data_IF_934951072769
#
_entry.id   IF_934951072769
#
_cell.length_a   1.000
_cell.length_b   1.000
_cell.length_c   1.000
_cell.angle_alpha   90.00
_cell.angle_beta   90.00
_cell.angle_gamma   90.00
#
_symmetry.space_group_name_H-M   'P 1'
#
loop_
_entity.id
_entity.type
_entity.pdbx_description
1 polymer ?
#
# COMPACT_ATOMS: atom_id res chain seq x y z
N UNK A 1 -28.41 -9.39 -6.03
CA UNK A 1 -26.88 -8.81 -5.83
C UNK A 1 -26.38 -10.45 -5.83
N UNK A 2 -25.72 -10.50 -7.22
CA UNK A 2 -25.31 -11.82 -7.15
C UNK A 2 -24.15 -12.24 -6.63
N UNK A 3 -24.11 -13.78 -6.14
CA UNK A 3 -23.19 -14.11 -4.73
C UNK A 3 -22.06 -14.33 -5.36
N UNK A 4 -21.58 -14.18 -6.56
CA UNK A 4 -20.52 -14.44 -7.17
C UNK A 4 -19.44 -13.04 -7.02
N UNK A 5 -20.44 -11.83 -7.23
CA UNK A 5 -19.24 -10.59 -7.55
C UNK A 5 -18.92 -10.23 -5.83
N UNK A 6 -19.90 -10.75 -4.98
CA UNK A 6 -19.27 -10.30 -3.82
C UNK A 6 -18.57 -11.07 -3.12
N UNK A 7 -18.15 -12.11 -3.27
CA UNK A 7 -16.79 -13.30 -3.17
C UNK A 7 -15.68 -12.67 -3.83
N UNK A 8 -15.51 -12.11 -4.74
CA UNK A 8 -14.56 -11.19 -5.75
C UNK A 8 -14.32 -10.15 -5.02
N UNK A 9 -15.06 -9.38 -4.27
CA UNK A 9 -14.66 -7.97 -4.05
C UNK A 9 -14.03 -8.28 -2.41
N UNK A 10 -14.95 -9.29 -1.91
CA UNK A 10 -14.20 -9.97 -0.46
C UNK A 10 -12.71 -10.45 -0.78
N UNK A 11 -12.36 -10.91 -1.89
CA UNK A 11 -10.89 -11.20 -1.92
C UNK A 11 -10.30 -9.97 -2.27
N UNK A 12 -10.89 -9.16 -3.07
CA UNK A 12 -9.82 -7.69 -3.57
C UNK A 12 -9.62 -7.40 -2.39
N UNK A 13 -10.55 -6.76 -1.50
CA UNK A 13 -10.18 -6.39 0.07
C UNK A 13 -9.58 -7.00 0.74
N UNK A 14 -9.65 -8.12 0.75
CA UNK A 14 -8.59 -8.74 2.04
C UNK A 14 -7.39 -9.12 1.44
N UNK A 15 -7.16 -9.18 0.14
CA UNK A 15 -6.02 -9.18 -0.34
C UNK A 15 -5.41 -7.97 -0.57
N UNK A 16 -5.89 -6.40 -0.21
CA UNK A 16 -5.42 -5.17 -0.41
C UNK A 16 -5.31 -5.02 0.96
N UNK A 17 -5.95 -5.51 1.96
CA UNK A 17 -5.53 -5.52 3.54
C UNK A 17 -4.52 -6.79 4.20
N UNK A 18 -4.00 -8.16 3.17
CA UNK A 18 -2.85 -8.55 3.35
C UNK A 18 -1.68 -7.94 2.69
N UNK A 19 -1.83 -6.95 1.86
CA UNK A 19 -0.53 -6.62 1.40
C UNK A 19 -0.26 -4.97 2.45
N UNK A 20 -0.88 -4.28 2.75
CA UNK A 20 -0.98 -3.29 3.59
C UNK A 20 0.23 -3.61 4.61
N UNK A 21 -0.72 -5.22 5.39
CA UNK A 21 0.04 -5.64 6.69
C UNK A 21 0.92 -6.06 6.20
N UNK A 22 1.61 -6.69 5.72
CA UNK A 22 2.74 -6.99 5.19
C UNK A 22 4.04 -6.11 4.93
N UNK A 23 3.23 -4.24 4.20
CA UNK A 23 4.48 -3.48 4.55
C UNK A 23 3.94 -3.04 5.75
N UNK A 24 3.16 -2.88 6.12
CA UNK A 24 3.79 -2.22 7.61
C UNK A 24 4.70 -3.22 8.41
N UNK A 25 4.51 -4.91 8.23
CA UNK A 25 5.48 -5.24 9.24
C UNK A 25 6.65 -5.39 9.07
N UNK A 26 6.75 -4.82 7.34
CA UNK A 26 8.51 -5.15 6.66
C UNK A 26 8.97 -3.95 7.23
N UNK A 27 8.12 -2.53 7.22
CA UNK A 27 8.87 -1.31 7.62
C UNK A 27 8.69 -1.29 9.08
N UNK A 28 8.08 -2.44 10.26
CA UNK A 28 8.35 -2.14 11.05
C UNK A 28 9.40 -3.02 11.40
N UNK A 29 10.82 -4.17 10.83
CA UNK A 29 11.28 -4.62 10.85
C UNK A 29 12.64 -3.99 10.66
N UNK A 30 11.93 -3.20 9.18
CA UNK A 30 13.29 -2.43 8.85
C UNK A 30 13.94 -1.71 9.54
N UNK A 31 13.12 -0.80 10.13
CA UNK A 31 13.31 0.48 11.10
C UNK A 31 13.35 0.20 12.32
N UNK A 32 12.81 -1.17 13.01
CA UNK A 32 13.23 -1.91 13.77
C UNK A 32 14.77 -2.28 14.50
N UNK A 33 14.94 -2.99 13.62
CA UNK A 33 16.22 -3.87 13.64
C UNK A 33 17.10 -3.98 12.45
N UNK A 34 17.02 -2.82 11.18
CA UNK A 34 17.95 -2.89 10.05
C UNK A 34 18.12 -4.03 9.50
N UNK A 35 16.90 -5.10 9.67
CA UNK A 35 16.78 -6.12 8.66
C UNK A 35 15.53 -6.16 8.49
N UNK A 36 15.44 -7.02 7.53
CA UNK A 36 14.04 -7.88 6.58
C UNK A 36 13.97 -8.50 6.68
N UNK A 37 13.15 -9.62 7.39
CA UNK A 37 13.27 -11.35 7.35
C UNK A 37 13.97 -11.95 8.10
N UNK A 38 14.40 -11.10 9.82
CA UNK A 38 14.99 -11.30 10.23
C UNK A 38 14.24 -12.93 11.44
N UNK A 39 15.03 -13.75 11.38
CA UNK A 39 14.19 -14.75 12.32
C UNK A 39 13.46 -15.78 12.03
N UNK A 40 12.96 -15.57 10.20
CA UNK A 40 12.00 -16.97 9.69
C UNK A 40 12.89 -18.17 9.70
N UNK A 41 13.93 -18.13 10.14
CA UNK A 41 14.51 -19.49 10.38
C UNK A 41 13.83 -20.16 11.33
N UNK A 42 13.69 -19.72 12.63
CA UNK A 42 12.59 -19.81 13.96
C UNK A 42 11.22 -20.83 12.89
N UNK A 43 10.87 -20.04 12.20
CA UNK A 43 9.49 -20.60 11.61
C UNK A 43 9.65 -22.09 10.37
N UNK A 44 10.53 -21.86 9.61
CA UNK A 44 10.69 -22.63 8.50
C UNK A 44 12.10 -23.44 8.19
N UNK A 45 13.00 -23.40 9.59
CA UNK A 45 14.14 -24.16 10.17
C UNK A 45 15.85 -23.63 9.08
N UNK A 46 16.56 -24.44 9.09
CA UNK A 46 17.89 -24.00 8.49
C UNK A 46 17.65 -23.60 7.39
N UNK A 47 16.73 -23.79 6.30
CA UNK A 47 16.19 -22.99 5.11
C UNK A 47 16.05 -22.17 5.02
N UNK A 48 15.62 -21.20 5.99
CA UNK A 48 15.11 -19.99 5.55
C UNK A 48 15.90 -18.94 6.47
N UNK A 49 17.43 -19.15 6.83
CA UNK A 49 18.68 -18.86 7.23
C UNK A 49 19.10 -18.20 6.34
N UNK A 50 18.90 -17.93 4.88
CA UNK A 50 19.29 -17.20 3.47
C UNK A 50 18.17 -16.48 3.10
N UNK A 51 17.59 -16.37 3.84
CA UNK A 51 16.40 -15.15 3.62
C UNK A 51 16.34 -13.93 4.43
N UNK A 52 17.27 -14.12 5.21
CA UNK A 52 17.67 -13.17 5.99
C UNK A 52 18.35 -11.86 5.00
N UNK A 53 17.64 -10.82 4.87
CA UNK A 53 18.35 -9.66 4.42
C UNK A 53 18.78 -8.62 5.44
N UNK A 54 20.20 -8.86 5.02
CA UNK A 54 20.82 -7.70 6.00
C UNK A 54 21.16 -6.43 5.69
N UNK A 55 19.77 -5.57 5.56
CA UNK A 55 20.19 -4.16 4.33
C UNK A 55 21.12 -2.83 5.59
N UNK A 56 21.25 -2.76 6.73
CA UNK A 56 22.25 -2.34 7.49
C UNK A 56 23.18 -3.32 9.09
N UNK A 57 24.19 -3.10 8.79
CA UNK A 57 24.90 -3.88 9.83
C UNK A 57 25.18 -3.20 11.12
N UNK A 58 25.18 -1.95 10.98
CA UNK A 58 25.70 -1.31 11.99
C UNK A 58 24.42 -0.38 13.01
N UNK A 59 23.32 -0.47 12.56
CA UNK A 59 22.19 0.23 13.28
C UNK A 59 22.10 0.38 14.63
N UNK A 60 21.56 0.95 15.58
CA UNK A 60 21.43 1.45 16.72
C UNK A 60 19.92 1.04 16.67
N UNK A 61 19.80 -0.12 18.05
CA UNK A 61 18.08 -0.76 17.66
C UNK A 61 17.13 0.51 17.70
N UNK A 62 16.75 0.60 16.80
CA UNK A 62 15.70 1.92 17.40
C UNK A 62 14.48 0.94 17.52
N UNK A 63 14.29 0.48 18.84
CA UNK A 63 13.16 -0.04 19.88
C UNK A 63 11.58 1.26 19.11
N UNK A 64 12.04 2.34 19.46
CA UNK A 64 10.60 3.32 18.92
C UNK A 64 9.97 2.78 17.74
N UNK A 65 10.35 1.83 16.39
CA UNK A 65 9.94 1.44 15.51
C UNK A 65 8.96 0.19 15.74
N UNK A 66 9.00 -0.51 16.33
CA UNK A 66 8.64 -1.72 16.75
C UNK A 66 7.38 -1.61 17.91
N UNK A 67 7.42 -0.26 18.08
CA UNK A 67 6.23 0.64 19.13
C UNK A 67 5.22 0.91 18.46
N UNK A 68 4.01 0.74 18.86
CA UNK A 68 2.81 0.90 18.43
C UNK A 68 2.96 2.85 17.54
N UNK A 69 3.50 3.63 17.60
CA UNK A 69 3.65 4.79 17.42
C UNK A 69 4.14 4.62 15.79
N UNK A 70 4.99 3.66 15.28
CA UNK A 70 5.79 3.37 14.08
C UNK A 70 4.50 3.00 12.81
N UNK A 71 3.57 2.01 13.68
CA UNK A 71 2.61 1.33 12.71
C UNK A 71 1.20 2.53 12.10
N UNK A 72 1.35 3.86 12.89
CA UNK A 72 0.29 4.83 12.61
C UNK A 72 0.85 5.69 11.77
N UNK A 73 2.34 6.15 11.92
CA UNK A 73 3.23 6.79 11.08
C UNK A 73 3.00 5.85 9.58
N UNK A 74 3.30 5.15 9.92
CA UNK A 74 3.40 3.96 8.24
C UNK A 74 1.98 4.48 7.10
N UNK A 75 0.68 3.63 8.42
CA UNK A 75 -0.42 3.86 8.00
C UNK A 75 -1.09 5.55 7.63
N UNK A 76 -0.74 6.73 8.42
CA UNK A 76 -0.55 7.87 7.43
C UNK A 76 0.36 7.91 6.53
N UNK A 77 1.29 7.38 6.36
CA UNK A 77 1.91 7.64 4.77
C UNK A 77 1.61 7.16 3.85
N UNK A 78 0.89 5.85 3.86
CA UNK A 78 0.04 5.03 2.78
C UNK A 78 -1.08 5.61 2.36
N UNK A 79 -1.56 6.09 3.19
CA UNK A 79 -3.18 7.17 3.33
C UNK A 79 -2.53 8.47 1.96
N UNK A 80 -1.47 8.58 2.95
CA UNK A 80 -1.15 10.26 2.00
C UNK A 80 -0.62 9.49 0.02
N UNK A 81 0.05 8.33 0.20
CA UNK A 81 -0.06 8.20 -1.09
C UNK A 81 -1.06 7.58 -1.76
N UNK A 82 -2.01 6.66 -1.41
CA UNK A 82 -3.15 6.33 -1.44
C UNK A 82 -3.90 7.58 -2.42
N UNK A 83 -3.84 9.17 -1.19
CA UNK A 83 -4.39 9.85 -1.56
C UNK A 83 -3.95 10.44 -3.06
N UNK A 84 -2.39 10.80 -2.74
CA UNK A 84 -1.54 11.47 -3.49
C UNK A 84 -2.10 10.46 -5.42
N UNK A 85 -1.91 9.56 -5.16
CA UNK A 85 -2.65 8.73 -6.61
C UNK A 85 -4.00 9.04 -6.93
N UNK A 86 -4.80 8.97 -5.91
CA UNK A 86 -6.18 9.05 -6.29
C UNK A 86 -6.41 10.73 -6.82
N UNK A 87 -6.20 11.74 -5.96
CA UNK A 87 -6.20 12.76 -7.04
C UNK A 87 -5.63 12.95 -8.20
N UNK A 88 -4.61 12.55 -8.64
CA UNK A 88 -4.03 12.40 -10.10
C UNK A 88 -5.79 11.87 -11.05
N UNK A 89 -6.26 10.55 -10.06
CA UNK A 89 -7.13 9.62 -11.29
C UNK A 89 -8.55 10.93 -11.35
N UNK A 90 -9.25 11.31 -10.09
CA UNK A 90 -9.89 12.54 -9.85
C UNK A 90 -9.90 13.22 -10.92
N UNK A 91 -8.55 14.10 -11.18
CA UNK A 91 -8.36 15.47 -12.20
C UNK A 91 -8.49 14.29 -13.48
N UNK A 92 -7.74 13.31 -13.68
CA UNK A 92 -8.01 12.79 -15.33
C UNK A 92 -9.50 12.96 -15.83
N UNK A 93 -10.11 11.99 -15.02
CA UNK A 93 -11.90 11.84 -15.13
C UNK A 93 -12.49 13.29 -15.46
N UNK A 94 -11.64 14.29 -14.30
CA UNK A 94 -12.49 15.54 -14.09
C UNK A 94 -12.08 16.19 -15.49
N UNK A 95 -11.18 15.77 -15.67
CA UNK A 95 -10.68 16.39 -17.52
C UNK A 95 -10.89 16.33 -18.69
N UNK A 96 -11.18 14.39 -18.83
CA UNK A 96 -12.18 13.72 -19.77
C UNK A 96 -13.56 14.48 -19.82
N UNK A 97 -14.47 14.71 -18.31
CA UNK A 97 -15.55 15.34 -18.05
C UNK A 97 -15.70 16.16 -19.09
N UNK A 98 -14.99 17.10 -18.43
CA UNK A 98 -14.72 18.60 -18.86
C UNK A 98 -14.93 18.87 -20.75
N UNK A 99 -14.24 17.84 -20.74
CA UNK A 99 -13.72 17.76 -22.05
C UNK A 99 -15.44 17.42 -23.06
N UNK A 100 -15.98 16.51 -22.67
CA UNK A 100 -17.17 15.61 -23.36
C UNK A 100 -18.27 16.86 -23.19
N UNK A 101 -18.37 17.82 -22.13
CA UNK A 101 -19.26 18.83 -21.77
C UNK A 101 -19.22 19.43 -22.81
N UNK A 102 -18.16 20.28 -23.00
CA UNK A 102 -17.37 21.37 -24.53
C UNK A 102 -18.36 21.04 -25.58
N UNK A 103 -17.39 19.33 -25.41
CA UNK A 103 -17.86 18.97 -27.40
C UNK A 103 -19.28 18.74 -27.44
N UNK A 104 -20.23 18.25 -26.39
CA UNK A 104 -21.49 18.02 -26.41
C UNK A 104 -22.17 19.86 -26.72
N UNK A 105 -21.60 20.41 -26.07
CA UNK A 105 -22.45 22.14 -25.99
C UNK A 105 -22.05 22.52 -27.35
N UNK A 106 -20.97 22.68 -28.85
CA UNK A 106 -20.57 22.82 -29.89
C UNK A 106 -21.27 22.20 -30.83
N UNK A 107 -21.73 21.34 -30.80
CA UNK A 107 -22.32 20.38 -31.64
C UNK A 107 -24.09 21.35 -31.36
N UNK A 108 -24.60 21.36 -30.62
CA UNK A 108 -25.85 21.86 -30.05
C UNK A 108 -25.92 23.25 -30.79
N UNK A 109 -25.15 24.12 -31.26
CA UNK A 109 -25.02 25.53 -31.50
C UNK A 109 -25.02 25.44 -32.80
N UNK A 110 -24.88 24.60 -34.00
CA UNK A 110 -24.59 24.95 -35.37
C UNK A 110 -25.47 23.49 -36.20
N UNK A 111 -26.58 23.09 -35.51
CA UNK A 111 -28.09 23.00 -35.88
C UNK A 111 -29.13 23.88 -35.73
#
# INVERSE_FOLDING_TARGET
NPLLPSIADGLYMGAGFTIVLMLLGGMRELIGQGTLFSDMHLLFGDMATSWKLTIFSDYPNVLFAILPPGAFIGLGLLIAIKNYYDEKEKKRIAAEQAGQEKVSRRVRVTD
#
